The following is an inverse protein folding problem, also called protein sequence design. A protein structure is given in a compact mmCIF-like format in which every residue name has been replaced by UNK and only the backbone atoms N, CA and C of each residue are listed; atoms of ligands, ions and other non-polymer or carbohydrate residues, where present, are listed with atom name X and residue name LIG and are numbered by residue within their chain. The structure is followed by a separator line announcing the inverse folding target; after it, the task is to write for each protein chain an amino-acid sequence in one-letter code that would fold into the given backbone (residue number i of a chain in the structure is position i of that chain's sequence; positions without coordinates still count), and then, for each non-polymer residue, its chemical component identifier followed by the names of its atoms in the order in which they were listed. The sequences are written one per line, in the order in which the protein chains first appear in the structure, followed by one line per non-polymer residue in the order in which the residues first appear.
data_IF_833361229996
#
_entry.id   IF_833361229996
#
_cell.length_a   1.000
_cell.length_b   1.000
_cell.length_c   1.000
_cell.angle_alpha   90.00
_cell.angle_beta   90.00
_cell.angle_gamma   90.00
#
_symmetry.space_group_name_H-M   'P 1'
#
loop_
_entity.id
_entity.type
_entity.pdbx_description
1 polymer ?
#
# COMPACT_ATOMS: atom_id res chain seq x y z
N UNK A 1 -13.42 -7.66 -19.78
CA UNK A 1 -13.31 -8.76 -18.85
C UNK A 1 -14.73 -8.79 -18.38
N UNK A 2 -15.41 -10.19 -17.84
CA UNK A 2 -16.78 -10.13 -16.94
C UNK A 2 -16.63 -9.69 -15.52
N UNK A 3 -18.09 -9.19 -15.17
CA UNK A 3 -18.26 -8.18 -13.91
C UNK A 3 -17.58 -9.49 -12.96
N UNK A 4 -17.93 -10.17 -12.96
CA UNK A 4 -16.88 -11.43 -11.61
C UNK A 4 -15.83 -11.42 -11.47
N UNK A 5 -14.81 -11.21 -12.46
CA UNK A 5 -13.61 -11.31 -12.53
C UNK A 5 -13.06 -9.76 -12.21
N UNK A 6 -14.00 -9.01 -12.15
CA UNK A 6 -13.79 -7.48 -12.03
C UNK A 6 -13.59 -7.41 -10.71
N UNK A 7 -14.67 -7.50 -9.94
CA UNK A 7 -15.30 -7.80 -8.04
C UNK A 7 -13.91 -8.64 -7.86
N UNK A 8 -13.77 -9.54 -8.23
CA UNK A 8 -12.90 -10.88 -7.44
C UNK A 8 -11.26 -10.08 -7.31
N UNK A 9 -10.51 -9.48 -8.72
CA UNK A 9 -9.79 -9.33 -8.57
C UNK A 9 -9.64 -7.49 -7.23
N UNK A 10 -10.63 -6.72 -8.00
CA UNK A 10 -10.61 -5.79 -6.88
C UNK A 10 -10.39 -6.21 -5.46
N UNK A 11 -11.47 -6.98 -5.07
CA UNK A 11 -11.75 -7.39 -3.69
C UNK A 11 -10.37 -7.62 -3.12
N UNK A 12 -9.46 -8.77 -3.97
CA UNK A 12 -8.63 -9.24 -3.50
C UNK A 12 -7.20 -8.31 -3.45
N UNK A 13 -7.07 -7.11 -4.35
CA UNK A 13 -5.98 -6.43 -4.65
C UNK A 13 -6.25 -5.26 -3.24
N UNK A 14 -7.25 -4.91 -2.80
CA UNK A 14 -7.48 -4.44 -1.42
C UNK A 14 -7.03 -4.38 -0.51
N UNK A 15 -6.73 -6.13 -0.19
CA UNK A 15 -6.11 -6.79 1.36
C UNK A 15 -4.78 -6.47 1.27
N UNK A 16 -4.19 -6.47 -0.50
CA UNK A 16 -2.86 -5.90 -0.55
C UNK A 16 -2.45 -4.37 -0.16
N UNK A 17 -3.32 -3.65 -0.26
CA UNK A 17 -3.12 -2.08 0.53
C UNK A 17 -3.39 -2.40 1.69
N UNK A 18 -4.79 -2.89 2.39
CA UNK A 18 -4.80 -3.20 4.26
C UNK A 18 -3.44 -3.47 4.70
N UNK A 19 -2.36 -4.17 3.78
CA UNK A 19 -1.33 -5.18 4.40
C UNK A 19 0.25 -4.66 4.31
N UNK A 20 -0.21 -3.50 3.32
CA UNK A 20 0.94 -2.77 3.54
C UNK A 20 1.74 -2.11 4.63
N UNK A 21 3.00 -2.05 4.76
CA UNK A 21 3.86 -1.50 6.03
C UNK A 21 3.39 -0.04 6.33
N UNK A 22 2.95 0.52 5.65
CA UNK A 22 2.37 2.04 5.59
C UNK A 22 0.86 2.42 5.74
N UNK A 23 0.39 1.20 6.02
CA UNK A 23 -1.21 1.37 6.17
C UNK A 23 -1.36 1.72 7.12
N UNK A 24 -2.94 2.91 7.61
CA UNK A 24 -3.11 3.39 8.74
C UNK A 24 -3.77 2.17 9.39
N UNK A 25 -4.22 0.90 9.55
CA UNK A 25 -4.70 0.02 10.35
C UNK A 25 -3.35 -0.63 11.27
N UNK A 26 -2.22 -1.16 10.16
CA UNK A 26 -0.89 -1.80 10.81
C UNK A 26 -0.33 -0.86 12.06
N UNK A 27 -0.44 0.83 11.65
CA UNK A 27 0.50 1.67 12.45
C UNK A 27 -0.77 1.59 13.58
N UNK A 28 -1.78 2.00 14.05
CA UNK A 28 -2.54 1.42 15.10
C UNK A 28 -2.35 0.13 16.07
N UNK A 29 -2.39 -0.40 14.91
CA UNK A 29 -2.20 -1.95 15.93
C UNK A 29 -0.88 -1.82 16.43
N UNK A 30 0.26 -1.01 15.89
CA UNK A 30 1.57 -0.84 16.24
C UNK A 30 2.00 -0.40 17.64
N UNK A 31 1.02 0.82 17.20
CA UNK A 31 0.71 1.63 18.90
C UNK A 31 0.39 1.46 19.66
N UNK A 32 -0.69 0.61 19.66
CA UNK A 32 -1.76 -0.23 20.49
C UNK A 32 -1.05 -1.33 21.35
N UNK A 33 -0.41 -2.17 20.10
CA UNK A 33 0.26 -3.35 20.86
C UNK A 33 1.32 -3.03 21.60
N UNK A 34 1.95 -1.49 21.66
CA UNK A 34 3.39 -1.25 22.17
C UNK A 34 3.73 -1.50 23.35
N UNK A 35 2.40 -1.38 24.25
CA UNK A 35 2.12 -1.19 26.10
C UNK A 35 2.11 -2.70 26.19
N UNK A 36 1.62 -4.14 25.59
CA UNK A 36 1.36 -4.97 25.50
C UNK A 36 2.68 -5.78 26.07
N UNK A 37 2.98 -5.98 26.83
CA UNK A 37 3.97 -6.62 27.83
C UNK A 37 3.90 -7.45 28.67
N UNK A 38 3.88 -8.92 28.44
CA UNK A 38 3.76 -10.10 28.58
C UNK A 38 4.12 -11.15 28.03
N UNK A 39 3.70 -12.35 29.34
CA UNK A 39 3.97 -14.01 29.04
C UNK A 39 2.84 -14.47 28.83
N UNK A 40 3.25 -14.78 27.33
CA UNK A 40 1.74 -16.24 26.85
C UNK A 40 2.84 -17.12 26.59
N UNK A 41 2.35 -18.37 27.13
CA UNK A 41 3.26 -19.54 27.48
C UNK A 41 4.39 -19.88 27.95
N UNK A 42 5.12 -18.93 28.65
CA UNK A 42 6.63 -18.85 28.71
C UNK A 42 7.40 -18.46 27.82
N UNK A 43 6.27 -17.07 26.58
CA UNK A 43 7.29 -16.23 25.86
C UNK A 43 7.20 -15.23 25.94
N UNK A 44 8.22 -14.82 26.34
CA UNK A 44 8.02 -13.11 27.17
C UNK A 44 7.55 -12.34 25.57
N UNK A 45 6.14 -11.71 25.45
CA UNK A 45 6.12 -11.00 24.72
C UNK A 45 5.91 -9.49 24.61
N UNK A 46 6.95 -9.26 23.85
CA UNK A 46 7.82 -8.04 24.30
C UNK A 46 6.60 -6.86 23.02
N UNK A 47 6.02 -5.87 23.76
CA UNK A 47 5.21 -4.66 22.69
C UNK A 47 6.44 -4.57 21.49
N UNK A 48 5.17 -5.19 20.64
CA UNK A 48 5.79 -5.14 19.34
C UNK A 48 6.68 -3.98 18.49
N UNK A 49 8.29 -3.86 18.38
CA UNK A 49 8.36 -2.76 17.46
C UNK A 49 8.05 -2.50 15.98
N UNK A 50 7.66 -1.30 15.99
CA UNK A 50 6.76 -0.21 14.26
C UNK A 50 8.17 -1.07 13.79
N UNK A 51 9.57 -1.13 13.22
CA UNK A 51 10.35 -1.41 12.64
C UNK A 51 10.28 -3.06 11.85
N UNK A 52 10.31 -4.16 13.17
CA UNK A 52 9.53 -5.50 12.72
C UNK A 52 8.53 -5.50 12.27
N UNK A 53 6.99 -4.43 12.81
CA UNK A 53 6.03 -4.63 11.77
C UNK A 53 5.72 -4.33 10.73
N UNK A 54 6.76 -2.99 10.35
CA UNK A 54 7.06 -2.90 8.78
C UNK A 54 7.66 -3.97 7.80
N UNK A 55 8.67 -4.51 8.66
CA UNK A 55 9.06 -5.21 7.26
C UNK A 55 8.54 -6.86 7.52
N UNK A 56 7.90 -7.09 8.45
CA UNK A 56 6.99 -7.91 8.55
C UNK A 56 6.00 -8.18 7.98
N UNK A 57 5.38 -7.12 8.15
CA UNK A 57 4.53 -6.86 6.67
C UNK A 57 4.47 -6.88 5.23
N UNK A 58 5.65 -6.31 4.69
CA UNK A 58 6.24 -6.40 3.44
C UNK A 58 6.01 -7.79 2.50
N UNK A 59 6.70 -8.81 3.57
CA UNK A 59 6.55 -10.30 3.26
C UNK A 59 5.69 -10.75 2.49
N UNK A 60 4.30 -10.77 3.69
CA UNK A 60 2.64 -11.33 2.75
C UNK A 60 2.10 -10.60 1.86
N UNK A 61 2.52 -9.38 1.95
CA UNK A 61 2.13 -7.99 0.52
C UNK A 61 2.74 -8.78 -0.89
N UNK A 62 3.83 -9.33 -0.72
CA UNK A 62 4.69 -9.77 -1.51
C UNK A 62 3.94 -10.88 -2.16
N UNK A 63 3.70 -11.71 -1.06
CA UNK A 63 3.01 -13.11 -1.90
C UNK A 63 1.65 -12.72 -2.55
N UNK A 64 0.62 -12.26 -2.07
CA UNK A 64 -1.07 -11.49 -2.32
C UNK A 64 -0.66 -11.15 -3.65
N UNK A 65 0.12 -10.08 -3.73
CA UNK A 65 0.70 -9.17 -4.69
C UNK A 65 0.94 -10.51 -5.99
N UNK A 66 1.82 -11.41 -5.72
CA UNK A 66 2.32 -12.18 -6.14
C UNK A 66 1.43 -13.39 -6.91
N UNK A 67 0.70 -13.88 -6.16
CA UNK A 67 -0.81 -14.76 -6.19
C UNK A 67 -1.70 -13.81 -6.92
N UNK A 68 -2.12 -12.59 -6.67
CA UNK A 68 -3.19 -11.87 -7.86
C UNK A 68 -2.94 -11.79 -9.21
N UNK A 69 -0.92 -11.60 -9.17
CA UNK A 69 -0.85 -11.73 -10.58
C UNK A 69 -0.75 -12.99 -11.32
N UNK A 70 -0.32 -14.31 -11.41
CA UNK A 70 -0.45 -14.94 -10.75
C UNK A 70 -1.82 -15.31 -12.08
N UNK A 71 -2.57 -15.22 -10.82
CA UNK A 71 -4.61 -15.73 -11.28
C UNK A 71 -4.87 -14.72 -12.24
N UNK A 72 -4.88 -13.67 -12.08
CA UNK A 72 -4.66 -12.26 -13.41
C UNK A 72 -4.07 -12.70 -14.90
N UNK A 73 -2.79 -13.66 -14.92
CA UNK A 73 -2.03 -13.90 -15.90
C UNK A 73 -2.60 -15.15 -16.31
N UNK A 74 -3.27 -16.05 -15.71
CA UNK A 74 -3.66 -17.21 -16.05
C UNK A 74 -5.42 -17.17 -16.68
N UNK A 75 -5.82 -16.17 -15.40
CA UNK A 75 -7.11 -15.64 -16.49
C UNK A 75 -7.12 -15.23 -17.75
N UNK A 76 -6.28 -14.26 -17.98
CA UNK A 76 -5.78 -13.87 -19.37
C UNK A 76 -5.57 -14.88 -20.10
N UNK A 77 -5.32 -16.16 -20.10
CA UNK A 77 -4.26 -16.92 -21.07
C UNK A 77 -5.66 -17.76 -21.37
N UNK A 78 -6.24 -17.79 -20.21
CA UNK A 78 -7.56 -18.88 -20.20
C UNK A 78 -8.67 -18.26 -21.18
N UNK A 79 -9.20 -16.98 -20.78
CA UNK A 79 -10.30 -16.87 -21.30
C UNK A 79 -10.42 -15.21 -22.67
N UNK A 80 -9.12 -14.74 -23.48
CA UNK A 80 -8.19 -14.45 -23.94
C UNK A 80 -9.28 -12.74 -23.81
N UNK A 81 -8.82 -11.99 -23.09
CA UNK A 81 -10.22 -10.83 -22.39
C UNK A 81 -9.08 -9.79 -24.07
N UNK A 82 -10.40 -9.27 -24.72
CA UNK A 82 -9.98 -8.76 -25.76
C UNK A 82 -9.63 -7.32 -24.81
N UNK A 83 -8.38 -6.35 -25.76
CA UNK A 83 -7.54 -5.45 -25.19
C UNK A 83 -7.73 -3.98 -25.61
N UNK A 84 -8.90 -3.28 -25.91
CA UNK A 84 -8.77 -2.08 -26.17
C UNK A 84 -10.33 -1.93 -25.48
N UNK A 85 -10.25 -0.44 -25.84
CA UNK A 85 -11.94 0.47 -25.43
C UNK A 85 -12.35 0.65 -26.57
N UNK A 86 -12.14 0.21 -28.09
CA UNK A 86 -12.76 0.17 -28.87
C UNK A 86 -13.25 -1.04 -30.08
N UNK A 87 -13.64 -2.30 -29.33
CA UNK A 87 -14.54 -3.44 -29.81
C UNK A 87 -13.60 -4.11 -30.69
N UNK A 88 -12.80 -3.88 -31.35
CA UNK A 88 -11.94 -4.68 -32.40
C UNK A 88 -11.01 -5.89 -31.72
N UNK A 89 -10.86 -6.87 -32.39
CA UNK A 89 -10.52 -8.83 -31.75
C UNK A 89 -9.01 -8.51 -32.54
N UNK A 90 -8.30 -7.76 -32.31
CA UNK A 90 -6.62 -8.18 -33.10
C UNK A 90 -5.99 -7.77 -31.78
N UNK A 91 -5.12 -8.47 -31.25
CA UNK A 91 -3.82 -8.38 -30.39
C UNK A 91 -2.90 -7.63 -30.63
N UNK A 92 -2.62 -6.58 -30.14
CA UNK A 92 -1.54 -5.65 -30.42
C UNK A 92 -0.18 -7.01 -29.36
N UNK A 93 0.62 -7.41 -30.75
CA UNK A 93 2.07 -8.26 -30.09
C UNK A 93 2.68 -7.92 -28.90
N UNK A 94 3.08 -8.43 -28.14
CA UNK A 94 3.61 -8.06 -26.62
C UNK A 94 4.12 -6.91 -26.91
N UNK A 95 4.34 -5.68 -26.17
CA UNK A 95 4.83 -4.48 -26.79
C UNK A 95 6.37 -4.47 -26.14
N UNK A 96 6.79 -5.92 -26.12
CA UNK A 96 8.29 -6.11 -25.74
C UNK A 96 8.55 -5.71 -24.50
N UNK A 97 9.61 -7.26 -24.09
CA UNK A 97 10.34 -6.18 -22.73
C UNK A 97 10.73 -5.19 -22.16
N UNK A 98 10.87 -4.23 -23.49
CA UNK A 98 11.81 -2.80 -23.45
C UNK A 98 10.17 -1.84 -22.69
N UNK A 99 8.88 -2.26 -23.57
CA UNK A 99 7.57 -2.03 -23.00
C UNK A 99 7.01 -2.24 -21.08
N UNK A 100 7.69 -3.08 -20.64
CA UNK A 100 7.71 -3.16 -19.52
C UNK A 100 8.83 -2.91 -18.93
N UNK A 101 10.32 -2.96 -19.06
CA UNK A 101 11.33 -2.04 -18.37
C UNK A 101 11.23 -0.59 -18.55
N UNK A 102 10.23 -0.03 -18.93
CA UNK A 102 9.91 1.57 -19.44
C UNK A 102 8.71 1.63 -18.47
N UNK A 103 7.60 0.98 -17.97
CA UNK A 103 6.98 0.89 -17.07
C UNK A 103 7.50 0.66 -15.96
N UNK A 104 8.14 -0.38 -15.48
CA UNK A 104 9.03 -0.32 -14.73
C UNK A 104 10.03 0.59 -13.85
N UNK A 105 10.16 1.39 -14.70
CA UNK A 105 11.39 2.41 -14.40
C UNK A 105 10.28 3.80 -14.17
N UNK A 106 9.50 3.93 -14.78
CA UNK A 106 8.48 5.23 -14.53
C UNK A 106 8.04 4.44 -13.15
N UNK A 107 7.72 3.60 -12.49
CA UNK A 107 6.73 3.09 -11.22
C UNK A 107 8.00 3.12 -9.93
N UNK A 108 9.35 2.99 -10.48
CA UNK A 108 10.69 3.48 -9.57
C UNK A 108 10.13 4.47 -8.57
N UNK A 109 10.12 5.71 -9.33
CA UNK A 109 10.47 6.64 -8.28
C UNK A 109 9.11 6.81 -7.15
N UNK A 110 7.80 6.18 -7.60
CA UNK A 110 6.34 5.73 -6.30
C UNK A 110 7.20 4.84 -5.22
N UNK A 111 7.84 3.73 -5.43
CA UNK A 111 8.36 2.73 -5.00
C UNK A 111 9.03 2.47 -4.01
N UNK A 112 10.05 3.88 -4.53
CA UNK A 112 11.18 4.72 -3.36
C UNK A 112 10.67 4.99 -2.05
N UNK A 113 9.25 5.71 -1.66
CA UNK A 113 8.47 6.18 -1.19
C UNK A 113 8.49 4.84 -0.08
N UNK A 114 8.41 3.46 -0.36
CA UNK A 114 8.31 2.45 0.54
C UNK A 114 9.63 2.49 0.65
N UNK A 115 10.81 2.33 0.43
CA UNK A 115 12.04 2.15 0.78
C UNK A 115 12.76 2.96 1.76
N UNK A 116 12.28 4.24 1.32
CA UNK A 116 12.41 5.83 1.79
C UNK A 116 12.40 5.33 3.70
N UNK A 117 10.40 4.75 3.69
CA UNK A 117 10.57 4.74 4.90
C UNK A 117 11.52 3.47 5.99
N UNK A 118 11.28 2.67 4.96
CA UNK A 118 11.78 1.10 5.76
C UNK A 118 13.56 1.99 5.91
N UNK A 119 14.39 2.56 4.96
CA UNK A 119 15.69 2.77 5.70
C UNK A 119 15.52 4.13 6.67
N UNK A 120 14.45 4.91 6.39
CA UNK A 120 14.96 6.20 7.74
C UNK A 120 14.14 5.35 9.27
N UNK A 121 13.47 4.33 9.26
CA UNK A 121 13.24 3.74 10.42
C UNK A 121 13.94 2.71 11.07
N UNK A 122 14.57 1.50 9.59
CA UNK A 122 15.57 0.95 10.42
C UNK A 122 16.74 1.31 10.69
N UNK A 123 17.18 2.50 9.84
CA UNK A 123 18.65 2.90 10.37
C UNK A 123 18.44 3.84 11.38
N UNK A 124 17.50 3.91 12.33
CA UNK A 124 17.38 4.76 13.27
C UNK A 124 17.73 6.86 13.27
N UNK A 125 17.12 6.51 11.68
CA UNK A 125 17.65 8.31 11.39
C UNK A 125 16.57 9.30 11.83
N UNK A 126 14.82 8.29 11.60
CA UNK A 126 13.81 9.05 12.23
C UNK A 126 13.04 8.27 12.61
N UNK A 127 11.97 8.73 13.33
CA UNK A 127 10.92 8.32 13.96
C UNK A 127 9.98 7.70 12.88
N UNK A 128 8.87 6.77 13.52
CA UNK A 128 8.30 6.16 12.23
C UNK A 128 7.14 8.04 12.01
N UNK A 129 6.84 8.62 12.79
CA UNK A 129 6.41 9.64 12.61
C UNK A 129 6.89 10.26 11.60
N UNK A 130 8.08 10.91 11.87
CA UNK A 130 9.18 11.73 10.84
C UNK A 130 8.94 11.19 9.60
N UNK A 131 9.69 9.66 9.44
CA UNK A 131 9.88 8.86 8.28
C UNK A 131 8.15 9.12 7.63
N UNK A 132 6.99 9.40 7.99
CA UNK A 132 5.94 9.44 7.36
C UNK A 132 5.99 10.80 6.84
N UNK A 133 6.25 12.03 7.23
CA UNK A 133 6.11 12.84 6.99
C UNK A 133 7.14 13.74 6.13
N UNK A 134 8.67 12.79 5.97
CA UNK A 134 8.96 12.96 4.75
C UNK A 134 8.88 12.43 3.78
N UNK A 135 7.71 10.85 3.72
CA UNK A 135 7.28 10.17 2.82
C UNK A 135 6.13 11.30 2.05
N UNK A 136 5.44 11.40 3.20
CA UNK A 136 4.42 12.61 2.28
C UNK A 136 4.94 13.76 1.75
N UNK A 137 6.38 14.57 2.05
CA UNK A 137 6.73 15.49 1.28
C UNK A 137 7.47 15.37 -0.05
N UNK A 138 8.29 13.76 -0.12
CA UNK A 138 8.65 13.37 -1.21
C UNK A 138 7.67 13.49 -2.13
N UNK A 139 6.65 12.19 -1.85
CA UNK A 139 5.46 11.78 -2.67
C UNK A 139 4.57 12.96 -3.22
N UNK A 140 4.50 14.71 -2.40
CA UNK A 140 3.87 15.60 -3.23
C UNK A 140 5.25 15.76 -4.28
N UNK A 141 6.44 16.16 -3.75
CA UNK A 141 7.58 16.74 -4.65
C UNK A 141 6.99 15.42 -6.06
N UNK A 142 6.88 14.46 -5.95
CA UNK A 142 7.05 13.67 -6.69
C UNK A 142 5.81 13.54 -7.96
N UNK A 143 4.72 14.12 -7.22
CA UNK A 143 3.39 13.90 -7.64
C UNK A 143 3.22 15.39 -8.62
N UNK A 144 4.19 16.49 -8.18
CA UNK A 144 3.81 17.91 -8.79
C UNK A 144 5.37 17.89 -9.89
N UNK A 145 6.41 17.63 -9.20
CA UNK A 145 7.37 17.91 -10.69
C UNK A 145 7.51 16.85 -11.41
N UNK A 146 7.53 15.52 -10.81
CA UNK A 146 7.87 14.13 -12.06
C UNK A 146 6.67 13.69 -12.67
N UNK A 147 5.28 13.16 -11.75
CA UNK A 147 4.67 12.86 -12.83
C UNK A 147 3.64 14.06 -13.14
N UNK A 148 3.74 15.55 -12.49
CA UNK A 148 2.93 16.63 -13.08
C UNK A 148 1.23 16.36 -13.38
N UNK A 149 0.76 15.08 -12.29
CA UNK A 149 -0.83 14.95 -12.38
C UNK A 149 -1.59 15.97 -11.14
N UNK A 150 -0.52 16.02 -9.98
CA UNK A 150 -1.25 16.76 -9.05
C UNK A 150 -1.74 18.56 -9.35
N UNK A 151 -3.17 18.29 -9.16
CA UNK A 151 -3.94 19.83 -9.42
C UNK A 151 -3.93 20.15 -8.19
N UNK A 152 -4.45 21.51 -7.85
CA UNK A 152 -4.81 22.14 -6.57
C UNK A 152 -6.36 21.38 -5.60
N UNK A 153 -7.10 20.91 -6.84
CA UNK A 153 -8.46 20.44 -6.30
C UNK A 153 -8.15 19.41 -5.58
N UNK A 154 -7.43 18.32 -6.11
CA UNK A 154 -7.04 17.09 -5.87
C UNK A 154 -6.00 16.94 -4.73
N UNK A 155 -5.37 18.05 -4.41
CA UNK A 155 -4.70 18.30 -3.36
C UNK A 155 -5.48 18.22 -2.13
N UNK A 156 -6.32 19.32 -2.14
CA UNK A 156 -7.44 19.94 -1.04
C UNK A 156 -8.30 17.92 -1.01
N UNK A 157 -8.47 17.39 -1.94
CA UNK A 157 -9.49 16.15 -2.14
C UNK A 157 -8.85 15.55 -1.10
N UNK A 158 -7.65 15.57 -1.53
CA UNK A 158 -6.31 14.42 -0.47
C UNK A 158 -6.28 14.66 0.75
N UNK A 159 -6.20 16.10 1.43
CA UNK A 159 -6.44 16.42 2.96
C UNK A 159 -7.74 15.78 3.54
N UNK A 160 -8.54 16.24 2.23
CA UNK A 160 -9.91 16.15 3.10
C UNK A 160 -10.46 14.71 3.59
N UNK A 161 -9.71 13.70 2.75
CA UNK A 161 -9.72 12.17 2.63
C UNK A 161 -8.78 12.02 3.59
N UNK A 162 -7.61 12.25 3.98
CA UNK A 162 -6.81 11.81 4.97
C UNK A 162 -7.45 12.63 6.51
N UNK A 163 -7.82 13.12 6.54
CA UNK A 163 -8.35 14.08 7.39
C UNK A 163 -10.02 13.32 8.10
N UNK A 164 -10.58 12.59 7.06
CA UNK A 164 -11.97 11.96 7.47
C UNK A 164 -11.10 10.52 7.93
N UNK A 165 -10.64 9.93 7.01
CA UNK A 165 -10.05 8.69 7.46
C UNK A 165 -9.38 9.22 9.35
N UNK A 166 -8.99 9.91 9.55
CA UNK A 166 -8.18 10.27 10.52
C UNK A 166 -8.82 10.03 11.94
N UNK A 167 -10.32 11.09 11.37
CA UNK A 167 -10.78 11.60 12.26
C UNK A 167 -11.53 10.48 12.50
N UNK A 168 -11.73 9.42 11.80
CA UNK A 168 -13.16 8.31 12.00
C UNK A 168 -12.36 7.27 13.11
N UNK A 169 -10.77 7.11 12.63
CA UNK A 169 -9.81 6.10 13.72
C UNK A 169 -9.71 6.44 14.99
N UNK A 170 -9.42 8.35 15.40
CA UNK A 170 -9.32 8.40 16.37
C UNK A 170 -10.70 8.64 17.32
N UNK A 171 -11.64 8.75 16.42
CA UNK A 171 -12.78 8.66 17.33
C UNK A 171 -13.39 7.32 18.17
N UNK A 172 -13.32 6.18 17.01
CA UNK A 172 -13.06 4.63 17.43
C UNK A 172 -12.07 4.76 18.50
N UNK A 173 -10.98 5.06 19.05
CA UNK A 173 -9.90 5.03 19.74
C UNK A 173 -10.17 5.62 21.08
N UNK A 174 -10.97 7.00 20.81
CA UNK A 174 -11.73 7.37 21.70
C UNK A 174 -12.79 6.79 22.69
N UNK A 175 -13.47 5.90 21.83
CA UNK A 175 -14.61 5.41 22.01
C UNK A 175 -14.20 4.19 22.79
N UNK A 176 -13.43 3.50 22.36
CA UNK A 176 -12.82 2.22 23.09
C UNK A 176 -12.17 2.29 24.29
N UNK A 177 -11.27 3.58 24.43
CA UNK A 177 -10.45 3.84 25.46
C UNK A 177 -11.77 4.07 26.90
N UNK A 178 -12.95 5.35 26.47
CA UNK A 178 -13.89 5.43 27.32
C UNK A 178 -14.85 3.97 27.69
N UNK A 179 -14.74 2.79 27.06
CA UNK A 179 -15.57 1.71 27.17
C UNK A 179 -14.47 1.18 27.85
N UNK A 180 -13.60 0.87 28.23
CA UNK A 180 -12.38 0.23 29.09
C UNK A 180 -12.26 0.34 30.58
#
# INVERSE_FOLDING_TARGET
YSAAYAVNVTTHASLAGALMPTSTNMIIYAFAAQGIVGSLNGQQVSGVSIGDLLFSGLLPVLWVMGFVLIAAYWQAKRYGFPRRADGSTELPPFPGWVAVARAFVGAVPGLMVIALILVCVAMGIATATEAAAIAVAYSLCLTVLVYRSMTWTKFRRALTHAAKTTGVVLLLIAVSNMLR
#
